data_IF_623119773105
#
_entry.id   IF_623119773105
#
_cell.length_a   1.000
_cell.length_b   1.000
_cell.length_c   1.000
_cell.angle_alpha   90.00
_cell.angle_beta   90.00
_cell.angle_gamma   90.00
#
_symmetry.space_group_name_H-M   'P 1'
#
loop_
_entity.id
_entity.type
_entity.pdbx_description
1 polymer ?
#
# COMPACT_ATOMS: atom_id res chain seq x y z
N UNK A 1 8.73 -6.25 -8.79
CA UNK A 1 7.58 -7.66 -7.77
C UNK A 1 6.46 -7.18 -8.56
N UNK A 2 5.79 -7.02 -10.12
CA UNK A 2 4.78 -7.24 -10.64
C UNK A 2 4.14 -8.04 -10.59
N UNK A 3 4.48 -9.41 -10.46
CA UNK A 3 4.04 -10.81 -10.47
C UNK A 3 2.53 -11.30 -9.55
N UNK A 4 2.47 -10.22 -7.93
CA UNK A 4 1.54 -10.69 -7.19
C UNK A 4 0.35 -9.54 -7.79
N UNK A 5 0.28 -8.18 -8.26
CA UNK A 5 -0.36 -7.83 -9.14
C UNK A 5 -1.39 -8.31 -9.92
N UNK A 6 -0.22 -8.57 -10.98
CA UNK A 6 -0.39 -9.18 -12.08
C UNK A 6 -1.44 -10.99 -12.18
N UNK A 7 -0.74 -11.74 -10.64
CA UNK A 7 -1.47 -12.67 -10.65
C UNK A 7 -3.05 -12.08 -9.79
N UNK A 8 -3.55 -11.44 -9.36
CA UNK A 8 -4.49 -10.64 -8.46
C UNK A 8 -5.38 -10.38 -9.74
N UNK A 9 -4.90 -9.85 -10.81
CA UNK A 9 -5.65 -9.19 -11.88
C UNK A 9 -6.19 -10.43 -13.23
N UNK A 10 -5.58 -11.48 -12.53
CA UNK A 10 -5.63 -13.09 -13.55
C UNK A 10 -6.81 -13.64 -12.68
N UNK A 11 -6.98 -13.44 -11.55
CA UNK A 11 -7.62 -13.95 -10.50
C UNK A 11 -8.02 -13.55 -9.30
N UNK A 12 -9.55 -12.98 -9.54
CA UNK A 12 -9.59 -11.90 -8.42
C UNK A 12 -10.21 -12.33 -7.57
N UNK A 13 -10.77 -13.75 -7.64
CA UNK A 13 -11.51 -14.39 -6.53
C UNK A 13 -10.24 -14.52 -5.40
N UNK A 14 -9.13 -14.86 -5.81
CA UNK A 14 -7.86 -14.75 -4.68
C UNK A 14 -7.91 -13.47 -3.93
N UNK A 15 -7.95 -12.29 -4.33
CA UNK A 15 -8.10 -11.12 -3.53
C UNK A 15 -8.59 -11.43 -2.38
N UNK A 16 -9.87 -12.16 -2.14
CA UNK A 16 -10.98 -12.19 -1.21
C UNK A 16 -10.01 -13.42 -0.11
N UNK A 17 -9.68 -14.14 -0.88
CA UNK A 17 -9.01 -15.43 0.17
C UNK A 17 -7.56 -14.45 0.78
N UNK A 18 -6.73 -14.11 0.14
CA UNK A 18 -5.25 -13.87 0.30
C UNK A 18 -5.18 -12.05 1.48
N UNK A 19 -6.38 -11.80 0.89
CA UNK A 19 -6.58 -10.28 1.76
C UNK A 19 -7.84 -10.30 2.19
N UNK A 20 -8.93 -10.55 2.10
CA UNK A 20 -10.39 -10.59 3.08
C UNK A 20 -10.56 -9.67 2.29
N UNK A 21 -10.76 -9.55 1.08
CA UNK A 21 -11.83 -8.23 0.59
C UNK A 21 -11.78 -8.45 -0.71
N UNK A 22 -12.98 -7.87 -1.45
CA UNK A 22 -13.50 -8.35 -2.99
C UNK A 22 -12.54 -7.01 -3.86
N UNK A 23 -12.02 -8.08 -4.92
CA UNK A 23 -10.84 -7.04 -5.91
C UNK A 23 -11.45 -6.06 -6.49
N UNK A 24 -12.73 -5.76 -6.72
CA UNK A 24 -13.20 -3.82 -7.16
C UNK A 24 -12.56 -2.99 -5.78
N UNK A 25 -12.88 -3.62 -4.30
CA UNK A 25 -12.68 -2.77 -3.34
C UNK A 25 -10.98 -2.89 -3.16
N UNK A 26 -10.35 -3.60 -3.54
CA UNK A 26 -8.63 -3.77 -3.41
C UNK A 26 -8.17 -2.30 -4.25
N UNK A 27 -9.08 -2.58 -5.65
CA UNK A 27 -8.86 -1.47 -6.54
C UNK A 27 -8.87 -0.17 -5.93
N UNK A 28 -10.19 0.03 -5.45
CA UNK A 28 -10.74 1.48 -5.16
C UNK A 28 -9.23 1.99 -3.91
N UNK A 29 -9.06 0.79 -3.23
CA UNK A 29 -8.15 0.90 -2.02
C UNK A 29 -6.95 1.58 -2.26
N UNK A 30 -6.04 1.03 -3.60
CA UNK A 30 -4.64 1.13 -3.98
C UNK A 30 -5.07 2.25 -4.75
N UNK A 31 -5.65 2.97 -5.06
CA UNK A 31 -5.99 4.44 -5.93
C UNK A 31 -6.12 5.10 -4.93
N UNK A 32 -7.42 4.99 -3.93
CA UNK A 32 -7.25 6.16 -2.55
C UNK A 32 -6.07 6.37 -1.84
N UNK A 33 -4.74 5.08 -1.89
CA UNK A 33 -3.25 5.38 -0.99
C UNK A 33 -2.74 5.91 -2.27
N UNK A 34 -2.38 5.83 -2.82
CA UNK A 34 -1.54 6.39 -4.01
C UNK A 34 -2.06 7.48 -4.24
N UNK A 35 -3.34 8.30 -4.31
CA UNK A 35 -3.78 9.78 -4.29
C UNK A 35 -3.44 10.40 -2.70
N UNK A 36 -3.53 9.62 -1.49
CA UNK A 36 -3.26 10.46 -0.85
C UNK A 36 -1.66 10.72 0.02
N UNK A 37 -0.89 9.33 -0.93
CA UNK A 37 0.57 9.52 -0.31
C UNK A 37 0.98 11.00 -1.37
N UNK A 38 0.16 10.96 -2.82
CA UNK A 38 0.47 12.14 -3.58
C UNK A 38 0.40 13.41 -2.49
N UNK A 39 -0.72 13.90 -2.01
CA UNK A 39 -1.10 14.67 -1.13
C UNK A 39 -0.21 14.73 -0.37
N UNK A 40 -0.04 13.81 0.61
CA UNK A 40 1.38 13.86 1.63
C UNK A 40 2.59 14.14 1.16
N UNK A 41 2.91 13.67 0.20
CA UNK A 41 4.24 14.10 -0.41
C UNK A 41 4.15 15.80 -0.70
N UNK A 42 2.67 16.11 -1.38
CA UNK A 42 2.89 17.69 -1.83
C UNK A 42 2.83 18.86 -0.42
N UNK A 43 2.09 17.84 0.28
CA UNK A 43 2.22 19.04 1.76
C UNK A 43 3.56 19.06 2.16
N UNK A 44 4.06 17.81 2.51
CA UNK A 44 5.66 18.03 2.66
C UNK A 44 6.50 18.61 2.67
N UNK A 45 6.50 18.97 0.65
CA UNK A 45 6.96 19.63 0.07
C UNK A 45 6.66 21.03 0.31
N UNK A 46 5.87 21.63 0.78
CA UNK A 46 4.85 22.87 1.02
C UNK A 46 5.55 23.26 2.15
N UNK A 47 6.23 21.83 3.20
CA UNK A 47 6.18 22.86 4.54
C UNK A 47 7.90 22.31 4.54
N UNK A 48 8.79 22.29 3.63
CA UNK A 48 9.74 21.76 3.63
C UNK A 48 10.48 22.58 3.82
N UNK A 49 10.88 23.51 4.65
CA UNK A 49 12.27 24.74 4.71
C UNK A 49 13.74 24.07 4.37
N UNK A 50 14.03 24.09 2.95
CA UNK A 50 15.46 23.65 3.14
C UNK A 50 16.56 24.48 2.36
N UNK A 51 17.56 24.47 3.57
CA UNK A 51 18.18 25.03 3.61
C UNK A 51 19.97 25.02 2.30
N UNK A 52 19.80 23.56 1.64
CA UNK A 52 20.41 22.95 0.94
C UNK A 52 19.54 22.32 -0.14
N UNK A 53 20.14 21.83 -1.30
CA UNK A 53 19.04 21.50 -2.25
C UNK A 53 19.53 20.05 -1.63
N UNK A 54 18.12 19.08 -1.73
CA UNK A 54 17.67 17.89 -1.04
C UNK A 54 18.68 16.89 -1.63
N UNK A 55 19.51 16.16 -1.16
CA UNK A 55 20.34 15.40 -0.99
C UNK A 55 20.29 13.89 -1.65
N UNK A 56 21.05 12.93 -2.15
CA UNK A 56 20.63 12.29 -3.28
C UNK A 56 20.45 10.57 -2.33
N UNK A 57 19.36 11.06 -1.58
CA UNK A 57 18.62 9.61 -0.50
C UNK A 57 18.67 8.66 -1.31
N UNK A 58 18.55 7.04 -1.40
CA UNK A 58 18.05 6.74 -2.50
C UNK A 58 16.92 6.08 -2.47
N UNK A 59 16.89 6.20 -3.94
CA UNK A 59 14.86 5.67 -4.22
C UNK A 59 14.49 4.73 -3.67
N UNK A 60 13.36 4.91 -3.22
CA UNK A 60 12.23 3.70 -3.03
C UNK A 60 12.74 2.43 -4.14
N UNK A 61 13.01 1.33 -3.25
CA UNK A 61 12.73 -0.18 -4.17
C UNK A 61 11.86 -0.45 -4.53
N UNK A 62 10.91 -0.01 -3.97
CA UNK A 62 9.56 -1.15 -3.91
C UNK A 62 8.57 0.43 -4.47
N UNK A 63 7.27 -0.28 -5.44
CA UNK A 63 6.48 0.49 -5.99
C UNK A 63 5.27 0.79 -4.92
N UNK A 64 4.38 1.70 -4.93
CA UNK A 64 3.34 2.33 -3.69
C UNK A 64 2.55 1.15 -3.82
N UNK A 65 1.92 0.58 -5.04
CA UNK A 65 1.20 -0.59 -5.21
C UNK A 65 1.63 -1.95 -4.39
N UNK A 66 3.21 -2.14 -4.90
CA UNK A 66 3.84 -3.35 -4.08
C UNK A 66 3.79 -2.86 -2.27
N UNK A 67 4.10 -1.89 -2.13
CA UNK A 67 4.36 -1.63 -0.87
C UNK A 67 2.61 -2.13 0.04
N UNK A 68 1.80 -1.44 -0.75
CA UNK A 68 0.52 -1.47 -0.51
C UNK A 68 -0.33 -2.95 0.22
N UNK A 69 0.06 -3.92 -1.46
CA UNK A 69 -0.13 -5.29 -1.19
C UNK A 69 0.75 -5.84 -0.34
N UNK A 70 1.91 -5.61 0.03
CA UNK A 70 3.01 -6.59 1.06
C UNK A 70 2.37 -6.47 2.47
N UNK A 71 1.66 -4.96 2.42
CA UNK A 71 1.52 -4.83 3.82
C UNK A 71 -0.36 -5.58 4.17
N UNK A 72 -0.97 -5.20 3.21
CA UNK A 72 -2.30 -6.31 3.15
C UNK A 72 -1.93 -7.84 3.35
N UNK A 73 -1.67 -8.00 2.75
CA UNK A 73 -0.89 -9.64 2.65
C UNK A 73 -0.31 -10.04 4.38
N UNK A 74 0.57 -9.29 5.21
CA UNK A 74 1.40 -9.44 6.22
C UNK A 74 0.53 -9.13 6.94
N UNK A 75 -0.22 -7.72 7.04
CA UNK A 75 -1.71 -7.49 8.41
C UNK A 75 -3.03 -8.89 8.27
N UNK A 76 -3.02 -9.34 7.09
CA UNK A 76 -3.97 -10.64 6.94
C UNK A 76 -3.78 -12.07 8.12
N UNK A 77 -2.27 -12.02 7.32
CA UNK A 77 -1.71 -13.34 8.03
C UNK A 77 -1.32 -13.48 9.09
N UNK A 78 -1.13 -12.15 9.79
CA UNK A 78 -0.66 -12.35 11.08
C UNK A 78 -1.53 -12.27 12.30
N UNK A 79 -1.77 -13.51 12.27
CA UNK A 79 -2.70 -13.62 13.68
C UNK A 79 -3.15 -12.51 14.86
N UNK A 80 -1.84 -11.98 14.98
CA UNK A 80 -2.22 -10.66 16.01
C UNK A 80 -3.01 -9.87 15.66
N UNK A 81 -2.61 -9.62 14.37
CA UNK A 81 -3.73 -8.17 13.95
C UNK A 81 -4.82 -8.93 13.87
N UNK A 82 -5.53 -9.82 13.68
CA UNK A 82 -6.78 -10.57 13.62
C UNK A 82 -7.60 -10.20 15.12
N UNK A 83 -6.68 -10.82 16.04
CA UNK A 83 -7.05 -10.77 17.81
C UNK A 83 -6.88 -9.10 18.01
N UNK A 84 -6.31 -8.08 17.33
CA UNK A 84 -6.54 -6.89 17.62
C UNK A 84 -8.00 -6.22 16.92
N UNK A 85 -8.67 -7.01 15.88
CA UNK A 85 -9.61 -6.67 15.37
C UNK A 85 -10.81 -7.32 16.40
N UNK A 86 -10.42 -8.19 16.85
CA UNK A 86 -11.40 -9.04 18.35
C UNK A 86 -11.63 -7.77 19.54
N UNK A 87 -10.47 -7.22 19.37
CA UNK A 87 -10.58 -6.53 20.79
C UNK A 87 -10.64 -4.86 20.78
N UNK A 88 -11.46 -4.58 19.78
CA UNK A 88 -12.07 -3.19 19.20
C UNK A 88 -13.32 -3.60 19.05
#
# INVERSE_FOLDING_TARGET
MSKLKDYLDKNPQEAKRLLGMEYEQLIELIQAAQLLEEKIREEKEKTKIRLIKGGGGRRQKLSVESQILLTLIYLHQMPTFQMLGFLT
#
